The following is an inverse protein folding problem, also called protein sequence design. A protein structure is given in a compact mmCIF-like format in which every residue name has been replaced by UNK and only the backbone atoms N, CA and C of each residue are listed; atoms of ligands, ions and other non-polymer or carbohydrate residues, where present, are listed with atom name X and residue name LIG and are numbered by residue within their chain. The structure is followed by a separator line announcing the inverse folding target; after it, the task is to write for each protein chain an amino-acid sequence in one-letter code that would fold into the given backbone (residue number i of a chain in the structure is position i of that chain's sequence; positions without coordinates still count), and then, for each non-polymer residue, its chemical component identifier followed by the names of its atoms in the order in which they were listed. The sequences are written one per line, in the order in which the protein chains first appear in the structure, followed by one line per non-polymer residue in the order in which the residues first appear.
data_IF_707939741211
#
_entry.id   IF_707939741211
#
_cell.length_a   1.000
_cell.length_b   1.000
_cell.length_c   1.000
_cell.angle_alpha   90.00
_cell.angle_beta   90.00
_cell.angle_gamma   90.00
#
_symmetry.space_group_name_H-M   'P 1'
#
loop_
_entity.id
_entity.type
_entity.pdbx_description
1 polymer ?
#
# COMPACT_ATOMS: atom_id res chain seq x y z
N UNK A 1 61.43 -9.18 -0.56
CA UNK A 1 62.29 -8.38 0.71
C UNK A 1 61.01 -7.16 0.99
N UNK A 2 60.59 -6.86 2.32
CA UNK A 2 59.99 -6.36 3.37
C UNK A 2 58.77 -5.91 2.60
N UNK A 3 57.16 -6.41 2.81
CA UNK A 3 56.02 -5.67 3.14
C UNK A 3 56.05 -4.68 3.90
N UNK A 4 55.31 -3.69 3.62
CA UNK A 4 54.82 -2.46 4.63
C UNK A 4 53.11 -2.77 4.62
N UNK A 5 52.74 -3.63 5.84
CA UNK A 5 51.55 -2.66 6.03
C UNK A 5 51.46 -1.33 6.41
N UNK A 6 50.22 -0.95 6.24
CA UNK A 6 49.66 0.35 6.62
C UNK A 6 48.59 0.08 7.31
N UNK A 7 48.39 0.54 8.36
CA UNK A 7 47.16 0.76 9.93
C UNK A 7 46.82 1.64 9.19
N UNK A 8 45.15 1.80 8.97
CA UNK A 8 44.79 3.15 9.26
C UNK A 8 43.86 3.06 10.52
N UNK A 9 44.37 4.00 11.91
CA UNK A 9 43.58 4.50 12.91
C UNK A 9 42.36 4.82 12.53
N UNK A 10 41.00 4.81 12.76
CA UNK A 10 40.23 5.29 13.19
C UNK A 10 39.76 6.21 14.59
N UNK A 11 40.20 7.50 14.62
CA UNK A 11 39.83 7.87 15.49
C UNK A 11 38.58 8.68 16.19
N UNK A 12 37.70 7.98 16.96
CA UNK A 12 36.57 8.26 17.34
C UNK A 12 36.96 9.60 18.39
N UNK A 13 35.84 10.50 18.25
CA UNK A 13 35.98 11.70 18.63
C UNK A 13 34.50 11.71 19.89
N UNK A 14 34.23 11.76 21.18
CA UNK A 14 33.48 11.57 21.64
C UNK A 14 33.08 13.20 21.79
N UNK A 15 32.16 13.58 21.96
CA UNK A 15 31.71 15.42 22.50
C UNK A 15 30.86 15.17 23.28
N UNK A 16 30.99 15.35 24.69
CA UNK A 16 30.33 15.34 25.86
C UNK A 16 30.11 16.63 26.11
N UNK A 17 28.80 17.51 26.00
CA UNK A 17 28.00 18.35 26.76
C UNK A 17 27.23 18.67 28.04
N UNK A 18 27.54 19.19 29.12
CA UNK A 18 26.73 18.99 29.93
C UNK A 18 25.33 19.76 29.80
N UNK A 19 24.63 19.24 30.91
CA UNK A 19 23.70 19.03 32.25
C UNK A 19 23.40 21.21 32.39
N UNK A 20 22.15 21.60 32.17
CA UNK A 20 21.45 22.64 33.43
C UNK A 20 20.29 22.10 33.28
N UNK A 21 19.90 21.99 34.35
CA UNK A 21 18.25 21.63 34.69
C UNK A 21 17.61 23.00 34.82
N UNK A 22 16.52 22.90 35.03
CA UNK A 22 15.70 23.93 36.20
C UNK A 22 13.84 23.39 35.94
N UNK A 23 13.31 22.61 36.96
CA UNK A 23 12.61 21.57 37.28
C UNK A 23 11.29 23.03 37.26
N UNK A 24 9.98 21.93 37.22
CA UNK A 24 8.84 22.83 38.24
C UNK A 24 7.74 21.29 38.46
N UNK A 25 7.25 21.68 39.89
CA UNK A 25 6.17 20.15 40.53
C UNK A 25 5.44 20.28 39.96
N UNK A 26 4.58 19.09 40.48
CA UNK A 26 3.48 18.55 39.41
C UNK A 26 2.02 19.31 40.37
N UNK A 27 1.04 19.34 39.53
CA UNK A 27 -0.24 20.10 40.18
C UNK A 27 -0.81 18.12 40.25
N UNK A 28 -2.24 18.81 40.98
CA UNK A 28 -3.17 17.96 41.96
C UNK A 28 -4.00 17.11 40.55
N UNK A 29 -4.18 15.71 41.11
CA UNK A 29 -5.57 14.93 40.53
C UNK A 29 -6.62 16.08 41.63
N UNK A 30 -7.92 16.10 40.96
CA UNK A 30 -9.05 16.38 41.61
C UNK A 30 -10.30 15.54 40.95
N UNK A 31 -10.70 14.87 41.78
CA UNK A 31 -11.75 13.70 40.55
C UNK A 31 -13.35 14.56 40.85
N UNK A 32 -14.18 13.92 39.86
CA UNK A 32 -15.29 14.48 39.06
C UNK A 32 -16.08 13.53 39.65
N UNK A 33 -17.34 13.73 40.36
CA UNK A 33 -18.28 13.52 40.78
C UNK A 33 -19.24 12.20 39.88
N UNK A 34 -20.01 11.26 39.89
CA UNK A 34 -21.45 10.54 39.65
C UNK A 34 -22.74 11.71 39.58
N UNK A 35 -23.19 11.98 38.37
CA UNK A 35 -24.93 12.04 38.14
C UNK A 35 -25.50 11.83 37.61
N UNK A 36 -26.16 10.87 37.85
CA UNK A 36 -27.66 9.94 37.30
C UNK A 36 -28.57 10.57 36.65
N UNK A 37 -29.33 10.94 35.84
CA UNK A 37 -30.76 11.32 35.96
C UNK A 37 -31.30 10.65 34.85
N UNK A 38 -31.92 9.47 35.20
CA UNK A 38 -33.46 8.87 35.22
C UNK A 38 -34.49 10.20 34.40
N UNK A 39 -35.17 9.86 33.11
CA UNK A 39 -36.45 10.21 33.04
C UNK A 39 -36.98 8.97 31.92
N UNK A 40 -38.05 8.09 32.67
CA UNK A 40 -38.87 7.47 31.82
C UNK A 40 -40.08 8.35 30.93
N UNK A 41 -40.76 7.96 29.67
CA UNK A 41 -41.78 8.04 29.37
C UNK A 41 -42.12 7.17 27.73
N UNK A 42 -42.34 6.53 27.30
CA UNK A 42 -43.59 5.79 27.48
C UNK A 42 -44.37 6.21 26.03
N UNK A 43 -44.80 4.93 25.52
CA UNK A 43 -45.88 4.63 24.32
C UNK A 43 -45.14 4.36 23.19
N UNK A 44 -45.61 3.37 22.40
CA UNK A 44 -46.56 2.57 21.81
C UNK A 44 -47.35 2.64 21.10
N UNK A 45 -46.65 1.81 19.73
CA UNK A 45 -47.56 1.35 18.71
C UNK A 45 -46.76 0.00 18.10
N UNK A 46 -47.80 -1.39 18.38
CA UNK A 46 -47.39 -2.73 17.96
C UNK A 46 -47.97 -2.50 16.05
N UNK A 47 -47.17 -3.14 15.43
CA UNK A 47 -46.31 -3.16 14.09
C UNK A 47 -46.65 -4.73 14.05
N UNK A 48 -48.11 -5.80 12.63
CA UNK A 48 -47.33 -7.38 13.29
C UNK A 48 -46.26 -8.20 12.42
N UNK A 49 -45.80 -8.85 13.50
CA UNK A 49 -44.72 -9.92 12.62
C UNK A 49 -45.13 -10.25 11.63
N UNK A 50 -44.57 -10.27 10.70
CA UNK A 50 -44.28 -10.97 9.55
C UNK A 50 -43.36 -12.46 10.03
N UNK A 51 -43.68 -13.47 9.86
CA UNK A 51 -43.58 -15.15 9.97
C UNK A 51 -42.36 -14.93 8.75
N UNK A 52 -41.14 -14.50 9.16
CA UNK A 52 -39.78 -15.42 7.94
C UNK A 52 -39.22 -16.53 8.39
N UNK A 53 -39.70 -17.60 7.49
CA UNK A 53 -39.95 -18.96 6.97
C UNK A 53 -38.08 -19.11 6.75
N UNK A 54 -37.49 -19.94 7.76
CA UNK A 54 -35.93 -19.97 7.43
C UNK A 54 -35.92 -20.48 6.52
N UNK A 55 -34.67 -20.41 5.57
CA UNK A 55 -34.08 -21.55 4.54
C UNK A 55 -33.67 -22.74 5.75
N UNK A 56 -33.89 -23.39 4.85
CA UNK A 56 -33.68 -24.69 5.38
C UNK A 56 -32.24 -24.76 5.09
N UNK A 57 -31.47 -26.21 6.26
CA UNK A 57 -30.28 -26.24 6.51
C UNK A 57 -29.75 -26.80 5.54
N UNK A 58 -28.70 -25.56 4.78
CA UNK A 58 -27.48 -25.98 4.21
C UNK A 58 -27.12 -27.11 4.82
N UNK A 59 -26.65 -28.73 4.83
CA UNK A 59 -25.72 -29.87 5.38
C UNK A 59 -24.82 -28.55 5.16
N UNK A 60 -23.78 -28.15 6.38
CA UNK A 60 -21.78 -28.36 6.51
C UNK A 60 -21.63 -29.15 5.95
N UNK A 61 -20.69 -29.32 5.06
CA UNK A 61 -19.53 -30.21 4.76
C UNK A 61 -18.87 -31.23 5.94
N UNK A 62 -19.71 -32.24 6.34
CA UNK A 62 -19.14 -33.16 7.10
C UNK A 62 -17.53 -33.23 6.97
N UNK A 63 -16.85 -32.86 7.97
CA UNK A 63 -15.26 -33.23 8.55
C UNK A 63 -14.57 -31.71 8.52
N UNK A 64 -15.22 -30.64 8.74
CA UNK A 64 -14.74 -29.21 9.18
C UNK A 64 -14.18 -29.55 10.64
N UNK A 65 -12.58 -29.22 10.90
CA UNK A 65 -12.02 -29.74 11.97
C UNK A 65 -12.71 -28.29 12.65
N UNK A 66 -13.19 -28.35 14.14
CA UNK A 66 -13.54 -27.90 14.91
C UNK A 66 -12.59 -26.92 15.04
N UNK A 67 -12.47 -25.16 14.82
CA UNK A 67 -11.78 -24.07 15.20
C UNK A 67 -10.57 -24.29 16.34
N UNK A 68 -11.73 -24.36 17.67
CA UNK A 68 -11.19 -24.68 18.91
C UNK A 68 -10.52 -25.80 19.50
N UNK A 69 -10.11 -27.16 18.61
CA UNK A 69 -9.78 -28.03 18.78
C UNK A 69 -7.81 -27.53 18.20
N UNK A 70 -7.74 -26.57 17.15
CA UNK A 70 -6.71 -26.50 16.56
C UNK A 70 -5.55 -25.84 17.80
N UNK A 71 -4.32 -26.07 18.30
CA UNK A 71 -3.86 -26.08 19.35
C UNK A 71 -2.49 -26.04 18.45
N UNK A 72 -1.39 -24.90 19.20
CA UNK A 72 -0.18 -24.78 19.01
C UNK A 72 0.28 -23.18 19.02
N UNK A 73 1.87 -23.11 18.23
CA UNK A 73 2.29 -21.49 18.43
C UNK A 73 3.05 -21.27 17.10
N UNK A 74 3.47 -20.64 16.63
CA UNK A 74 4.45 -19.85 15.81
C UNK A 74 4.66 -18.45 15.86
N UNK A 75 5.73 -18.15 15.15
CA UNK A 75 6.19 -16.68 14.90
C UNK A 75 5.70 -16.23 13.84
N UNK A 76 5.61 -14.85 14.06
CA UNK A 76 5.17 -13.84 13.21
C UNK A 76 5.61 -12.80 13.13
N UNK A 77 6.30 -12.23 11.99
CA UNK A 77 7.12 -11.06 12.08
C UNK A 77 6.60 -10.20 10.81
N UNK A 78 6.05 -9.18 11.26
CA UNK A 78 5.79 -7.65 9.92
C UNK A 78 6.47 -6.20 10.44
N UNK A 79 6.22 -5.22 9.97
CA UNK A 79 6.34 -4.11 9.90
C UNK A 79 5.14 -3.42 10.26
N UNK A 80 3.87 -3.37 9.95
CA UNK A 80 2.41 -2.86 10.06
C UNK A 80 1.89 -3.10 11.89
N UNK A 81 1.53 -2.07 12.10
CA UNK A 81 0.44 -2.50 13.82
C UNK A 81 -0.67 -2.68 13.43
N UNK A 82 -1.05 -2.96 12.26
CA UNK A 82 -2.56 -3.46 11.50
C UNK A 82 -2.46 -5.07 12.14
N UNK A 83 -1.82 -5.68 12.04
CA UNK A 83 -1.10 -7.17 12.31
C UNK A 83 -1.48 -7.65 13.70
N UNK A 84 -1.74 -6.37 14.65
CA UNK A 84 -2.30 -6.68 15.91
C UNK A 84 -4.09 -6.98 15.77
N UNK A 85 -4.25 -5.92 15.08
CA UNK A 85 -6.19 -6.42 14.81
C UNK A 85 -6.39 -7.84 13.88
N UNK A 86 -5.42 -8.22 13.02
CA UNK A 86 -5.19 -9.89 11.77
C UNK A 86 -5.00 -11.23 13.41
N UNK A 87 -4.08 -10.36 13.84
CA UNK A 87 -3.83 -11.55 15.07
C UNK A 87 -5.05 -11.91 16.35
N UNK A 88 -5.35 -10.73 16.76
CA UNK A 88 -6.83 -10.54 17.29
C UNK A 88 -7.73 -11.28 17.05
N UNK A 89 -8.12 -10.56 15.39
CA UNK A 89 -9.45 -11.61 14.48
C UNK A 89 -9.10 -13.11 14.72
N UNK A 90 -8.19 -13.31 14.35
CA UNK A 90 -7.85 -14.81 13.96
C UNK A 90 -7.98 -15.55 15.60
N UNK A 91 -7.02 -14.99 16.66
CA UNK A 91 -7.61 -15.89 17.69
C UNK A 91 -8.94 -15.90 18.40
N UNK A 92 -9.64 -15.14 17.86
CA UNK A 92 -11.23 -15.15 18.22
C UNK A 92 -12.26 -16.59 17.54
N UNK A 93 -11.19 -16.82 16.47
CA UNK A 93 -11.83 -18.17 15.73
C UNK A 93 -11.02 -19.65 16.28
N UNK A 94 -9.50 -19.47 16.09
CA UNK A 94 -8.88 -20.54 17.05
C UNK A 94 -7.84 -19.89 18.26
N UNK A 95 -8.67 -20.08 19.44
CA UNK A 95 -8.35 -19.84 20.55
C UNK A 95 -7.81 -20.19 21.46
N UNK A 96 -6.77 -21.07 20.91
CA UNK A 96 -6.00 -22.27 21.60
C UNK A 96 -4.68 -21.92 20.51
N UNK A 97 -4.28 -21.40 19.33
CA UNK A 97 -3.16 -20.79 18.68
C UNK A 97 -2.73 -19.41 19.07
N UNK A 98 -1.59 -19.73 19.78
CA UNK A 98 -0.76 -18.83 19.81
C UNK A 98 0.23 -18.06 19.03
N UNK A 99 0.55 -16.94 18.52
CA UNK A 99 0.89 -15.90 17.66
C UNK A 99 1.92 -15.01 18.64
N UNK A 100 3.28 -15.83 18.41
CA UNK A 100 4.47 -15.00 18.67
C UNK A 100 4.35 -13.53 17.52
N UNK A 101 3.90 -12.60 17.51
CA UNK A 101 3.59 -11.42 16.56
C UNK A 101 4.97 -10.61 17.15
N UNK A 102 5.79 -10.41 16.25
CA UNK A 102 6.51 -9.02 16.38
C UNK A 102 6.84 -7.76 15.66
N UNK A 103 6.63 -6.89 15.81
CA UNK A 103 6.41 -5.54 15.40
C UNK A 103 7.55 -4.75 15.42
N UNK A 104 8.13 -4.48 14.14
CA UNK A 104 9.36 -3.45 13.82
C UNK A 104 9.19 -2.30 13.32
N UNK A 105 9.66 -0.89 13.42
CA UNK A 105 9.70 -0.53 12.55
C UNK A 105 10.28 -0.68 11.09
N UNK A 106 10.00 0.33 10.52
CA UNK A 106 10.03 0.04 8.58
C UNK A 106 11.15 -0.09 8.19
N UNK A 107 12.74 0.48 8.58
CA UNK A 107 13.80 0.64 8.18
C UNK A 107 14.51 -0.64 8.74
N UNK A 108 14.14 -0.94 10.19
CA UNK A 108 14.66 -2.09 11.33
C UNK A 108 14.04 -3.32 11.05
N UNK A 109 12.88 -3.40 10.24
CA UNK A 109 12.30 -4.50 9.65
C UNK A 109 12.34 -5.00 8.52
N UNK A 110 12.88 -4.18 7.90
CA UNK A 110 13.95 -4.73 6.26
C UNK A 110 15.01 -4.84 6.57
N UNK A 111 16.00 -4.14 7.25
CA UNK A 111 17.31 -5.19 7.50
C UNK A 111 16.94 -6.36 8.24
N UNK A 112 16.21 -6.55 9.03
CA UNK A 112 16.24 -7.51 10.02
C UNK A 112 15.57 -8.98 9.13
N UNK A 113 14.43 -8.53 8.17
CA UNK A 113 14.25 -9.98 7.57
C UNK A 113 14.83 -10.38 6.07
N UNK A 114 15.48 -9.10 5.49
CA UNK A 114 15.97 -9.42 4.53
C UNK A 114 17.84 -10.23 4.94
N UNK A 115 18.32 -9.87 6.06
CA UNK A 115 19.29 -10.51 6.78
C UNK A 115 19.03 -12.07 7.24
N UNK A 116 17.68 -11.90 7.80
CA UNK A 116 17.20 -13.40 7.93
C UNK A 116 16.96 -14.33 6.97
N UNK A 117 16.41 -13.86 5.86
CA UNK A 117 16.18 -14.63 4.78
C UNK A 117 17.79 -14.82 4.01
N UNK A 118 18.56 -14.11 3.85
CA UNK A 118 19.97 -14.06 3.23
C UNK A 118 20.49 -15.12 3.70
N UNK A 119 20.70 -14.97 4.93
CA UNK A 119 21.66 -15.90 5.79
C UNK A 119 20.64 -17.32 6.20
N UNK A 120 19.72 -17.56 5.79
CA UNK A 120 18.84 -18.89 6.17
C UNK A 120 18.61 -18.74 7.79
N UNK A 121 19.06 -18.29 8.88
CA UNK A 121 19.32 -18.16 9.94
C UNK A 121 18.13 -17.09 11.26
N UNK A 122 17.20 -17.63 12.13
CA UNK A 122 16.35 -16.96 12.60
C UNK A 122 15.58 -16.35 11.77
N UNK A 123 15.17 -16.87 10.73
CA UNK A 123 13.65 -16.64 9.75
C UNK A 123 12.14 -17.10 10.40
N UNK A 124 11.46 -16.51 10.87
CA UNK A 124 10.12 -16.38 11.39
C UNK A 124 9.66 -17.55 10.78
N UNK A 125 8.68 -18.38 11.30
CA UNK A 125 7.30 -19.15 10.54
C UNK A 125 7.02 -18.62 9.59
N UNK A 126 6.17 -17.17 9.50
CA UNK A 126 5.39 -16.54 8.94
C UNK A 126 6.28 -14.96 8.73
N UNK A 127 6.13 -14.21 7.72
CA UNK A 127 6.45 -12.85 7.79
C UNK A 127 6.15 -12.16 6.70
N UNK A 128 6.04 -11.16 6.74
CA UNK A 128 5.67 -10.32 5.91
C UNK A 128 6.95 -9.28 4.58
N UNK A 129 6.35 -9.25 3.29
CA UNK A 129 7.69 -8.94 2.49
C UNK A 129 6.51 -7.68 1.93
N UNK A 130 7.13 -6.56 2.01
CA UNK A 130 6.28 -5.39 1.21
C UNK A 130 7.14 -5.76 -0.53
N UNK A 131 6.11 -4.71 -1.09
CA UNK A 131 5.94 -5.09 -2.67
C UNK A 131 7.72 -4.42 -3.11
N UNK A 132 8.21 -3.36 -2.94
CA UNK A 132 9.32 -2.68 -3.13
C UNK A 132 10.35 -3.58 -3.32
N UNK A 133 10.13 -5.00 -2.24
CA UNK A 133 11.70 -6.00 -2.25
C UNK A 133 10.99 -7.51 -2.09
N UNK A 134 9.39 -7.26 -2.27
CA UNK A 134 8.87 -8.90 -2.16
C UNK A 134 9.24 -9.82 -3.43
N UNK A 135 9.38 -9.24 -4.71
CA UNK A 135 9.25 -9.60 -5.52
C UNK A 135 10.82 -10.63 -6.05
N UNK A 136 11.72 -9.60 -5.24
CA UNK A 136 13.44 -10.63 -5.14
C UNK A 136 13.67 -11.38 -4.72
N UNK A 137 12.49 -12.12 -3.85
CA UNK A 137 12.22 -13.33 -2.88
C UNK A 137 11.57 -14.35 -3.86
N UNK A 138 10.50 -14.24 -4.02
CA UNK A 138 9.46 -14.93 -4.32
C UNK A 138 9.70 -16.36 -5.17
N UNK A 139 11.23 -15.92 -6.42
CA UNK A 139 11.64 -17.12 -6.81
C UNK A 139 12.54 -18.18 -5.63
N UNK A 140 12.57 -17.43 -4.74
CA UNK A 140 13.76 -18.24 -3.86
C UNK A 140 13.00 -19.81 -3.15
N UNK A 141 13.96 -20.45 -2.44
CA UNK A 141 13.65 -22.39 -1.86
C UNK A 141 13.56 -21.65 -0.40
N UNK A 142 13.67 -20.16 -0.17
CA UNK A 142 13.70 -19.60 0.98
C UNK A 142 11.52 -19.25 1.68
N UNK A 143 11.14 -19.36 0.94
CA UNK A 143 9.67 -18.67 0.73
C UNK A 143 8.67 -20.46 0.57
N UNK A 144 7.59 -20.49 1.08
CA UNK A 144 7.04 -22.18 0.77
C UNK A 144 6.44 -21.35 -0.79
N UNK A 145 6.12 -22.87 -1.13
CA UNK A 145 5.30 -23.10 -2.54
C UNK A 145 3.87 -23.19 -1.53
N UNK A 146 3.29 -22.30 -1.43
CA UNK A 146 1.36 -22.24 -0.76
C UNK A 146 0.52 -23.50 -1.32
N UNK A 147 1.07 -24.30 -2.55
CA UNK A 147 -0.03 -25.31 -2.93
C UNK A 147 -1.04 -26.29 -2.13
N UNK A 148 -0.12 -26.80 -1.16
CA UNK A 148 -0.21 -27.40 -0.10
C UNK A 148 -1.89 -26.74 0.83
N UNK A 149 -2.02 -25.97 0.90
CA UNK A 149 -2.70 -25.48 1.42
C UNK A 149 -4.19 -25.03 0.45
N UNK A 150 -4.27 -25.77 -0.52
CA UNK A 150 -5.16 -25.28 -1.28
C UNK A 150 -5.64 -23.62 -1.78
N UNK A 151 -4.50 -22.73 -1.80
CA UNK A 151 -4.10 -21.31 -2.23
C UNK A 151 -5.04 -20.87 -3.23
N UNK A 152 -5.28 -21.96 -4.55
CA UNK A 152 -6.16 -21.35 -5.74
C UNK A 152 -7.55 -21.59 -5.61
N UNK A 153 -8.31 -22.27 -4.66
CA UNK A 153 -9.82 -22.21 -4.58
C UNK A 153 -10.19 -20.84 -2.86
N UNK A 154 -8.82 -20.75 -2.10
CA UNK A 154 -8.68 -19.58 -1.51
C UNK A 154 -9.14 -18.26 -2.17
N UNK A 155 -8.08 -18.16 -3.41
CA UNK A 155 -8.25 -16.43 -3.73
C UNK A 155 -8.87 -16.80 -5.19
N UNK A 156 -9.66 -17.77 -5.83
CA UNK A 156 -10.39 -18.09 -6.92
C UNK A 156 -11.49 -16.72 -7.09
N UNK A 157 -11.97 -15.88 -6.34
CA UNK A 157 -12.84 -14.68 -6.26
C UNK A 157 -11.68 -13.28 -5.87
N UNK A 158 -10.49 -13.83 -5.94
CA UNK A 158 -9.85 -11.93 -5.95
C UNK A 158 -9.83 -11.33 -7.15
N UNK A 159 -9.22 -10.19 -7.20
CA UNK A 159 -8.63 -9.99 -8.32
C UNK A 159 -7.69 -10.21 -9.46
N UNK A 160 -7.66 -10.16 -10.13
CA UNK A 160 -6.46 -10.92 -11.58
C UNK A 160 -4.91 -10.56 -10.94
N UNK A 161 -5.08 -9.10 -10.92
CA UNK A 161 -3.87 -8.44 -11.05
C UNK A 161 -3.33 -8.87 -9.18
N UNK A 162 -4.19 -9.06 -7.98
CA UNK A 162 -3.71 -9.80 -6.84
C UNK A 162 -3.40 -10.92 -6.91
N UNK A 163 -3.94 -12.14 -7.73
CA UNK A 163 -3.54 -13.26 -7.93
C UNK A 163 -2.30 -13.11 -8.70
N UNK A 164 -2.07 -12.16 -9.94
CA UNK A 164 -0.76 -12.93 -10.52
C UNK A 164 0.04 -12.22 -9.32
N UNK A 165 0.30 -10.86 -8.73
CA UNK A 165 0.96 -10.24 -8.09
C UNK A 165 1.73 -11.52 -7.02
N UNK A 166 0.69 -12.31 -6.51
CA UNK A 166 1.29 -13.65 -5.22
C UNK A 166 1.95 -14.86 -5.67
N UNK A 167 2.14 -14.21 -7.51
CA UNK A 167 3.15 -16.11 -7.51
C UNK A 167 4.35 -15.82 -8.64
N UNK A 168 5.38 -16.66 -8.15
CA UNK A 168 6.62 -16.41 -8.76
C UNK A 168 6.77 -16.54 -10.16
N UNK A 169 7.49 -16.66 -10.58
CA UNK A 169 7.99 -16.80 -12.17
C UNK A 169 7.43 -17.95 -12.85
N UNK A 170 7.50 -18.86 -12.03
CA UNK A 170 7.02 -20.43 -12.87
C UNK A 170 5.58 -20.68 -12.14
N UNK A 171 5.01 -19.55 -11.95
CA UNK A 171 3.28 -19.45 -11.78
C UNK A 171 3.13 -20.28 -10.14
N UNK A 172 3.88 -20.18 -9.05
CA UNK A 172 3.52 -20.75 -7.81
C UNK A 172 3.00 -20.06 -6.81
N UNK A 173 2.24 -19.86 -6.45
CA UNK A 173 1.66 -19.01 -4.90
C UNK A 173 2.81 -18.89 -4.35
N UNK A 174 3.46 -17.86 -3.65
CA UNK A 174 4.38 -17.90 -2.79
C UNK A 174 4.34 -16.82 -1.64
N UNK A 175 2.95 -16.29 -1.99
CA UNK A 175 2.70 -15.27 -0.59
C UNK A 175 1.16 -15.01 -0.69
N UNK A 176 0.48 -14.56 0.13
CA UNK A 176 -0.83 -14.64 -0.05
C UNK A 176 -1.09 -13.02 0.36
N UNK A 177 -1.67 -11.98 -0.48
CA UNK A 177 -1.90 -10.55 0.08
C UNK A 177 -3.54 -11.07 0.43
N UNK A 178 -3.77 -9.92 1.20
CA UNK A 178 -5.14 -9.92 1.66
C UNK A 178 -5.92 -8.26 1.64
N UNK A 179 -5.42 -7.77 0.84
CA UNK A 179 -5.39 -6.15 0.56
C UNK A 179 -5.10 -5.46 -0.35
N UNK A 180 -6.05 -4.96 -1.54
CA UNK A 180 -5.85 -4.65 -3.09
C UNK A 180 -5.31 -2.95 -2.39
N UNK A 181 -4.48 -2.52 -3.15
CA UNK A 181 -3.72 -0.78 -2.85
C UNK A 181 -3.33 -0.03 -4.19
N UNK A 182 -4.41 0.25 -4.83
CA UNK A 182 -4.66 1.19 -5.79
C UNK A 182 -4.61 2.44 -5.59
N UNK A 183 -3.73 2.89 -6.49
CA UNK A 183 -3.64 4.35 -6.75
C UNK A 183 -4.58 5.10 -6.86
N UNK A 184 -4.47 5.90 -6.50
CA UNK A 184 -5.85 7.10 -6.36
C UNK A 184 -5.16 8.62 -6.40
N UNK A 185 -6.06 9.28 -6.76
CA UNK A 185 -6.33 10.70 -6.36
C UNK A 185 -7.02 11.00 -5.49
N UNK A 186 -6.37 11.08 -4.62
CA UNK A 186 -6.35 11.90 -2.80
C UNK A 186 -6.86 13.61 -3.25
N UNK A 187 -7.96 14.22 -2.76
CA UNK A 187 -7.94 15.61 -2.85
C UNK A 187 -8.89 16.00 -1.98
N UNK A 188 -8.57 17.47 -1.26
CA UNK A 188 -9.69 17.97 -0.14
C UNK A 188 -10.84 18.57 -1.29
N UNK A 189 -12.12 18.18 -0.94
CA UNK A 189 -13.18 18.86 -1.56
C UNK A 189 -13.47 20.14 -1.66
N UNK A 190 -13.67 20.94 -0.85
CA UNK A 190 -13.16 22.49 -0.45
C UNK A 190 -12.35 22.98 -1.46
N UNK A 191 -11.18 22.29 -1.44
CA UNK A 191 -10.07 23.16 -2.40
C UNK A 191 -10.25 22.81 -4.07
N UNK A 192 -10.68 21.35 -4.19
CA UNK A 192 -11.32 21.04 -5.68
C UNK A 192 -12.55 22.23 -5.93
N UNK A 193 -13.23 22.12 -5.06
CA UNK A 193 -14.75 23.07 -5.25
C UNK A 193 -14.20 24.59 -5.87
N UNK A 194 -13.17 25.09 -5.09
CA UNK A 194 -12.93 26.44 -5.13
C UNK A 194 -11.97 26.53 -6.66
N UNK A 195 -10.95 25.43 -6.65
CA UNK A 195 -9.94 25.55 -8.26
C UNK A 195 -10.21 24.54 -9.41
N UNK A 196 -11.05 23.82 -9.22
CA UNK A 196 -11.56 23.17 -10.19
C UNK A 196 -13.06 23.56 -10.57
N UNK A 197 -13.91 23.75 -9.98
CA UNK A 197 -15.32 24.47 -9.77
C UNK A 197 -16.66 23.25 -9.45
N UNK A 198 -15.91 22.07 -8.83
CA UNK A 198 -16.22 20.58 -8.64
C UNK A 198 -15.58 20.02 -7.43
N UNK A 199 -16.33 19.53 -6.73
CA UNK A 199 -16.27 18.27 -5.50
C UNK A 199 -15.93 16.63 -5.97
N UNK A 200 -17.07 16.90 -6.92
CA UNK A 200 -17.69 15.46 -7.24
C UNK A 200 -16.27 14.67 -8.00
N UNK A 201 -16.46 13.33 -7.43
CA UNK A 201 -14.97 12.26 -7.81
C UNK A 201 -15.47 12.09 -9.53
N UNK A 202 -16.09 12.02 -9.76
CA UNK A 202 -16.99 11.41 -11.20
C UNK A 202 -16.38 12.96 -12.17
N UNK A 203 -16.72 13.55 -11.82
CA UNK A 203 -16.44 15.06 -12.98
C UNK A 203 -15.03 15.38 -12.81
N UNK A 204 -14.40 14.73 -11.45
CA UNK A 204 -12.80 15.24 -11.42
C UNK A 204 -11.88 14.24 -12.29
N UNK A 205 -12.64 13.03 -12.34
CA UNK A 205 -12.13 11.57 -12.95
C UNK A 205 -12.05 11.99 -14.53
N UNK A 206 -13.38 12.42 -15.38
CA UNK A 206 -13.74 12.99 -15.94
C UNK A 206 -13.06 14.19 -16.77
N UNK A 207 -12.48 15.21 -15.78
CA UNK A 207 -11.86 16.17 -16.40
C UNK A 207 -10.58 15.72 -16.43
N UNK A 208 -9.74 14.36 -16.04
CA UNK A 208 -7.91 14.44 -15.58
C UNK A 208 -8.02 13.19 -16.61
N UNK A 209 -7.92 13.45 -17.92
CA UNK A 209 -8.02 11.79 -18.62
C UNK A 209 -6.83 11.08 -19.16
N UNK A 210 -5.95 12.39 -19.04
CA UNK A 210 -4.19 12.20 -19.20
C UNK A 210 -3.28 12.94 -18.97
N UNK A 211 -1.87 12.71 -19.09
CA UNK A 211 -1.08 13.60 -18.94
C UNK A 211 -1.40 15.22 -19.41
N UNK A 212 -1.54 15.46 -20.56
CA UNK A 212 -1.82 16.79 -21.26
C UNK A 212 -3.31 17.34 -20.13
N UNK A 213 -4.04 17.06 -20.22
CA UNK A 213 -5.29 17.70 -19.50
C UNK A 213 -4.81 17.61 -18.29
N UNK A 214 -4.13 17.01 -17.09
CA UNK A 214 -3.31 17.50 -15.84
C UNK A 214 -2.46 18.90 -16.19
N UNK A 215 -1.66 18.57 -16.75
CA UNK A 215 -1.07 19.43 -17.10
C UNK A 215 -1.28 20.95 -17.60
N UNK A 216 -2.43 21.10 -18.28
CA UNK A 216 -2.99 22.38 -18.48
C UNK A 216 -3.94 22.92 -17.48
N UNK A 217 -4.40 21.87 -16.47
CA UNK A 217 -5.17 22.24 -15.45
C UNK A 217 -4.44 22.63 -14.11
N UNK A 218 -3.29 22.03 -14.13
CA UNK A 218 -2.45 23.01 -12.94
C UNK A 218 -1.97 24.11 -13.63
N UNK A 219 -1.83 24.46 -15.01
CA UNK A 219 -1.07 26.11 -15.33
C UNK A 219 -2.45 26.74 -14.99
N UNK A 220 -3.67 26.26 -15.67
CA UNK A 220 -4.69 26.99 -15.27
C UNK A 220 -4.93 27.66 -13.41
N UNK A 221 -4.74 26.51 -12.88
CA UNK A 221 -4.62 27.01 -11.76
C UNK A 221 -3.54 27.82 -11.14
N UNK A 222 -2.07 27.20 -11.47
CA UNK A 222 -1.54 28.34 -11.18
C UNK A 222 -1.49 29.42 -11.33
N UNK A 223 -2.18 29.90 -12.70
CA UNK A 223 -2.02 31.35 -12.72
C UNK A 223 -3.65 31.66 -11.96
N UNK A 224 -4.34 31.49 -11.82
CA UNK A 224 -5.62 31.32 -10.89
C UNK A 224 -5.67 31.95 -9.45
N UNK A 225 -4.34 31.39 -9.13
CA UNK A 225 -4.21 31.15 -7.73
C UNK A 225 -2.43 32.47 -7.52
N UNK A 226 -2.70 33.23 -8.56
CA UNK A 226 -0.64 34.11 -8.81
C UNK A 226 0.39 32.83 -7.89
N UNK A 227 0.11 31.43 -8.34
CA UNK A 227 1.16 30.56 -8.15
C UNK A 227 1.08 29.96 -6.45
N UNK A 228 0.16 30.35 -6.27
CA UNK A 228 -0.20 29.70 -4.82
C UNK A 228 -0.56 28.41 -4.47
N UNK A 229 -1.11 28.10 -5.42
CA UNK A 229 -1.95 26.66 -5.47
C UNK A 229 -1.20 25.82 -6.89
N UNK A 230 -0.53 24.43 -6.50
CA UNK A 230 -0.34 23.75 -7.12
C UNK A 230 -0.95 22.37 -7.58
N UNK A 231 -1.37 21.93 -8.91
CA UNK A 231 -2.17 20.54 -9.08
C UNK A 231 -1.53 19.39 -8.49
N UNK A 232 -0.42 19.48 -8.60
CA UNK A 232 0.46 18.08 -8.54
C UNK A 232 1.37 18.06 -7.64
N UNK A 233 1.97 17.19 -6.97
CA UNK A 233 2.37 16.94 -6.36
C UNK A 233 4.28 17.42 -6.96
N UNK A 234 4.70 16.34 -7.62
CA UNK A 234 5.97 16.17 -8.14
C UNK A 234 5.57 15.34 -8.93
N UNK A 235 7.23 15.35 -10.00
CA UNK A 235 7.01 14.90 -11.46
C UNK A 235 7.34 12.91 -11.27
N UNK A 236 7.59 12.78 -9.94
CA UNK A 236 8.26 11.01 -9.37
C UNK A 236 6.56 10.56 -9.32
N UNK A 237 5.71 11.30 -8.87
CA UNK A 237 4.21 10.47 -8.76
C UNK A 237 3.58 9.84 -9.95
N UNK A 238 4.32 10.54 -11.09
CA UNK A 238 3.24 10.18 -12.36
C UNK A 238 4.33 8.75 -12.91
N UNK A 239 5.09 8.42 -12.87
CA UNK A 239 5.44 7.09 -12.48
C UNK A 239 4.70 5.87 -11.94
N UNK A 240 4.04 6.58 -10.38
CA UNK A 240 2.87 5.46 -10.05
C UNK A 240 1.98 5.34 -11.03
N UNK A 241 1.77 6.35 -11.23
CA UNK A 241 0.22 6.12 -11.93
C UNK A 241 0.22 5.57 -13.29
N UNK A 242 1.48 5.41 -14.27
CA UNK A 242 1.41 4.51 -15.55
C UNK A 242 2.76 3.56 -14.94
N UNK A 243 2.97 3.06 -13.96
CA UNK A 243 4.22 2.09 -14.18
C UNK A 243 3.33 0.85 -14.24
N UNK A 244 2.44 -0.04 -13.60
CA UNK A 244 1.58 -1.00 -14.08
C UNK A 244 0.93 -1.11 -15.50
N UNK A 245 0.37 -0.18 -15.86
CA UNK A 245 -0.16 -0.06 -17.23
C UNK A 245 0.93 -0.02 -18.43
N UNK A 246 2.20 -0.59 -18.51
CA UNK A 246 2.97 -0.54 -19.37
C UNK A 246 3.56 -2.02 -19.34
N UNK A 247 4.33 -2.39 -20.54
CA UNK A 247 5.31 -3.53 -20.40
C UNK A 247 6.45 -3.46 -19.63
N UNK A 248 6.68 -4.66 -18.71
CA UNK A 248 7.84 -4.23 -17.71
C UNK A 248 9.22 -3.56 -18.87
N UNK A 249 10.02 -3.37 -17.99
CA UNK A 249 11.16 -2.64 -18.18
C UNK A 249 12.52 -4.00 -18.64
N UNK A 250 12.12 -4.97 -18.11
CA UNK A 250 13.09 -6.01 -18.03
C UNK A 250 12.37 -7.09 -19.31
N UNK A 251 12.38 -7.75 -20.45
CA UNK A 251 11.42 -8.79 -20.39
C UNK A 251 12.85 -9.72 -21.27
N UNK A 252 12.54 -11.11 -20.35
CA UNK A 252 13.39 -11.94 -20.83
C UNK A 252 14.77 -11.63 -20.89
N UNK A 253 14.98 -10.99 -19.28
CA UNK A 253 16.44 -10.64 -19.59
C UNK A 253 16.99 -9.37 -20.10
N UNK A 254 16.11 -8.70 -21.26
CA UNK A 254 16.78 -7.80 -21.87
C UNK A 254 15.81 -6.18 -21.07
N UNK A 255 16.98 -5.36 -21.26
CA UNK A 255 16.48 -4.13 -21.02
C UNK A 255 15.79 -3.72 -22.83
N UNK A 256 14.21 -3.71 -22.39
CA UNK A 256 13.18 -2.95 -23.13
C UNK A 256 12.71 -1.63 -22.41
N UNK A 257 13.07 -0.22 -22.82
CA UNK A 257 12.41 1.16 -23.53
C UNK A 257 11.65 1.68 -24.02
N UNK A 258 10.16 0.74 -23.89
CA UNK A 258 9.27 1.15 -24.66
C UNK A 258 8.98 2.50 -25.37
N UNK A 259 7.88 2.84 -26.15
CA UNK A 259 7.84 4.03 -26.71
C UNK A 259 6.92 4.82 -25.27
N UNK A 260 6.14 3.75 -24.60
CA UNK A 260 5.33 4.32 -23.29
C UNK A 260 6.11 5.06 -22.56
N UNK A 261 7.37 4.35 -21.97
CA UNK A 261 7.99 4.70 -20.80
C UNK A 261 9.12 6.11 -21.72
N UNK A 262 9.04 6.20 -22.82
CA UNK A 262 9.67 7.40 -23.39
C UNK A 262 8.83 8.32 -23.38
N UNK A 263 6.96 8.29 -23.80
CA UNK A 263 6.40 9.32 -23.44
C UNK A 263 5.94 9.64 -22.22
N UNK A 264 6.23 8.76 -21.29
CA UNK A 264 5.87 9.04 -19.74
C UNK A 264 7.36 10.17 -19.37
N UNK A 265 8.45 9.94 -20.07
CA UNK A 265 9.27 10.46 -19.58
C UNK A 265 9.48 12.18 -20.13
N UNK A 266 8.84 12.10 -21.57
CA UNK A 266 8.27 13.48 -22.51
C UNK A 266 7.24 14.15 -21.18
N UNK A 267 6.00 13.54 -21.14
CA UNK A 267 5.51 13.65 -19.80
C UNK A 267 5.76 14.69 -18.60
N UNK A 268 7.15 13.65 -17.56
CA UNK A 268 7.76 14.44 -16.80
C UNK A 268 8.48 15.45 -16.73
N UNK A 269 8.97 15.73 -18.03
CA UNK A 269 9.90 16.80 -18.66
C UNK A 269 9.15 18.12 -18.65
N UNK A 270 7.68 17.70 -19.46
CA UNK A 270 6.30 18.54 -19.37
C UNK A 270 5.82 19.25 -18.55
N UNK A 271 5.69 18.26 -17.54
CA UNK A 271 4.99 18.82 -16.21
C UNK A 271 6.04 19.52 -15.17
N UNK A 272 7.73 18.88 -15.18
CA UNK A 272 8.40 19.97 -14.58
C UNK A 272 8.69 21.13 -15.18
N UNK A 273 9.03 21.31 -16.06
CA UNK A 273 8.68 22.56 -16.85
C UNK A 273 7.59 23.21 -16.61
N UNK A 274 6.50 22.74 -16.64
CA UNK A 274 5.49 23.74 -16.44
C UNK A 274 5.22 24.37 -15.39
N UNK A 275 3.72 24.88 -14.55
CA UNK A 275 3.83 25.68 -13.19
C UNK A 275 2.82 24.25 -12.84
N UNK A 276 2.21 23.68 -13.44
CA UNK A 276 1.38 22.59 -12.79
C UNK A 276 1.57 21.47 -11.20
N UNK A 277 3.12 21.45 -11.29
CA UNK A 277 3.42 20.69 -9.83
C UNK A 277 4.61 21.79 -9.03
N UNK A 278 4.21 21.04 -7.79
CA UNK A 278 4.53 22.02 -6.57
C UNK A 278 6.04 21.52 -6.24
N UNK A 279 6.86 20.85 -6.57
CA UNK A 279 8.10 20.15 -6.37
C UNK A 279 8.50 19.96 -5.14
N UNK A 280 7.66 19.24 -4.19
CA UNK A 280 7.19 18.79 -3.02
C UNK A 280 7.70 16.99 -3.08
N UNK A 281 8.34 16.86 -2.23
CA UNK A 281 8.82 15.48 -2.48
C UNK A 281 7.90 14.80 -1.20
N UNK A 282 6.88 13.83 -1.84
CA UNK A 282 5.67 12.94 -1.07
C UNK A 282 6.35 12.42 0.53
N UNK A 283 5.41 12.41 1.23
CA UNK A 283 5.74 11.77 2.52
C UNK A 283 6.74 13.03 3.87
N UNK A 284 6.89 14.60 2.79
CA UNK A 284 7.97 15.76 3.37
C UNK A 284 6.48 16.49 4.45
N UNK A 285 7.12 17.01 5.28
CA UNK A 285 6.47 18.26 6.20
C UNK A 285 5.71 19.04 5.31
N UNK A 286 6.69 19.57 4.21
CA UNK A 286 6.57 20.32 3.38
C UNK A 286 4.84 20.00 2.66
N UNK A 287 4.56 18.79 1.70
CA UNK A 287 3.96 18.15 1.38
C UNK A 287 3.27 18.21 1.82
N UNK A 288 3.00 17.43 3.37
CA UNK A 288 1.40 17.20 4.05
C UNK A 288 1.32 18.68 4.89
N UNK A 289 2.04 19.84 4.97
CA UNK A 289 1.11 20.83 5.17
C UNK A 289 0.78 21.81 3.78
N UNK A 290 1.35 21.37 2.57
CA UNK A 290 0.70 22.16 1.49
C UNK A 290 -0.75 21.60 1.12
N UNK A 291 -0.68 20.01 1.71
CA UNK A 291 -2.32 19.74 1.49
C UNK A 291 -2.79 20.00 2.21
N UNK A 292 -2.70 20.13 3.70
CA UNK A 292 -3.73 20.87 4.49
C UNK A 292 -4.22 22.04 4.24
N UNK A 293 -2.91 22.31 3.86
CA UNK A 293 -3.75 24.46 3.23
C UNK A 293 -4.81 24.52 2.46
N UNK A 294 -4.20 23.53 1.79
CA UNK A 294 -5.31 23.52 -0.03
C UNK A 294 -4.72 23.92 -1.27
N UNK A 295 -3.42 24.11 -0.78
CA UNK A 295 -2.12 24.43 -1.79
C UNK A 295 -1.46 23.53 -2.59
N UNK A 296 -1.83 22.59 -2.13
CA UNK A 296 -1.60 21.24 -3.48
C UNK A 296 -2.46 19.83 -3.50
N UNK A 297 -3.42 20.15 -4.36
CA UNK A 297 -5.02 19.80 -4.83
C UNK A 297 -4.90 18.26 -4.61
N UNK A 298 -3.87 17.52 -5.39
CA UNK A 298 -3.49 16.31 -5.48
C UNK A 298 -2.76 15.57 -4.64
N UNK A 299 -2.84 15.02 -3.84
CA UNK A 299 -2.07 13.50 -3.75
C UNK A 299 -1.87 12.47 -4.53
N UNK A 300 -1.01 11.57 -4.96
CA UNK A 300 -1.08 10.53 -5.60
C UNK A 300 -0.50 9.46 -5.17
N UNK A 301 -1.23 8.60 -4.10
CA UNK A 301 -1.21 8.01 -3.19
C UNK A 301 -1.94 6.83 -3.21
N UNK A 302 -1.72 5.22 -2.81
CA UNK A 302 -2.35 4.10 -2.62
C UNK A 302 -3.78 4.06 -1.65
N UNK A 303 -5.08 3.48 -2.01
CA UNK A 303 -5.59 3.52 -1.06
C UNK A 303 -5.37 3.61 0.25
N UNK A 304 -4.21 3.17 1.26
CA UNK A 304 -3.73 3.52 2.35
C UNK A 304 -2.95 4.31 2.98
N UNK A 305 -3.10 5.32 2.54
CA UNK A 305 -2.53 6.35 2.67
C UNK A 305 -3.53 7.81 3.65
N UNK A 306 -4.57 6.81 3.74
CA UNK A 306 -5.89 8.07 5.11
C UNK A 306 -4.81 7.35 6.32
N UNK A 307 -3.79 7.26 6.52
CA UNK A 307 -3.09 7.10 8.02
C UNK A 307 -2.36 8.45 8.22
N UNK A 308 -2.30 9.29 7.17
CA UNK A 308 -1.19 10.70 7.18
C UNK A 308 -2.61 11.72 7.37
N UNK A 309 -2.41 12.19 8.33
CA UNK A 309 -3.76 13.51 8.93
C UNK A 309 -5.08 13.45 8.52
N UNK A 310 -5.63 12.18 7.94
CA UNK A 310 -6.95 12.55 7.24
C UNK A 310 -7.83 12.98 8.07
N UNK A 311 -7.49 12.55 9.41
CA UNK A 311 -8.37 12.88 10.71
C UNK A 311 -8.97 14.27 10.63
N UNK A 312 -7.89 15.07 10.67
CA UNK A 312 -7.67 17.03 10.40
C UNK A 312 -9.09 17.19 9.26
N UNK A 313 -9.29 16.20 8.41
CA UNK A 313 -9.94 16.56 7.10
C UNK A 313 -10.83 15.73 7.22
N UNK A 314 -11.51 15.01 8.11
CA UNK A 314 -12.83 14.16 7.70
C UNK A 314 -13.66 14.88 7.51
N UNK A 315 -14.43 13.92 6.31
CA UNK A 315 -15.61 15.03 5.98
C UNK A 315 -15.24 15.62 4.83
N UNK A 316 -14.06 16.00 4.70
CA UNK A 316 -13.63 17.18 3.43
C UNK A 316 -12.92 16.30 2.70
N UNK A 317 -12.47 14.92 2.70
CA UNK A 317 -11.82 13.92 1.54
C UNK A 317 -12.36 13.67 1.20
N UNK A 318 -11.89 13.53 -0.63
CA UNK A 318 -12.33 13.24 -1.74
C UNK A 318 -10.92 12.32 -2.59
N UNK A 319 -11.77 11.03 -3.18
CA UNK A 319 -11.09 10.20 -4.08
C UNK A 319 -11.47 10.16 -5.29
N UNK A 320 -10.36 10.69 -6.54
CA UNK A 320 -11.16 10.45 -7.71
C UNK A 320 -10.16 9.47 -8.47
N UNK A 321 -10.81 8.36 -9.44
CA UNK A 321 -10.58 7.43 -10.43
C UNK A 321 -9.24 8.11 -11.14
N UNK A 322 -7.95 7.61 -11.19
CA UNK A 322 -7.05 8.02 -11.98
C UNK A 322 -7.37 7.63 -13.40
N UNK A 323 -6.69 8.44 -14.77
CA UNK A 323 -7.18 7.51 -15.88
C UNK A 323 -6.59 6.38 -16.17
N UNK A 324 -5.33 6.31 -15.69
CA UNK A 324 -4.57 5.31 -15.64
C UNK A 324 -4.71 4.10 -14.46
N UNK A 325 -4.74 2.88 -14.02
CA UNK A 325 -4.63 2.10 -12.96
C UNK A 325 -3.67 1.19 -12.69
N UNK A 326 -2.98 1.70 -11.46
CA UNK A 326 -1.81 0.98 -11.23
C UNK A 326 -2.23 0.57 -9.31
N UNK A 327 -0.97 0.02 -8.76
CA UNK A 327 -1.33 0.10 -7.24
C UNK A 327 0.10 -0.07 -6.76
N UNK A 328 0.08 0.30 -5.17
CA UNK A 328 1.46 -0.03 -5.02
C UNK A 328 1.93 0.17 -3.34
N UNK A 329 2.81 -0.22 -3.23
CA UNK A 329 2.97 -0.41 -1.69
C UNK A 329 1.85 -1.90 -0.93
N UNK A 330 1.62 -3.17 -2.09
CA UNK A 330 1.20 -4.39 -1.44
C UNK A 330 1.81 -5.17 -0.04
N UNK A 331 1.73 -5.82 0.90
CA UNK A 331 2.03 -6.74 1.56
C UNK A 331 1.82 -8.27 1.31
N UNK A 332 2.85 -8.44 1.36
CA UNK A 332 2.80 -10.43 1.34
C UNK A 332 3.00 -11.35 2.32
N UNK A 333 2.36 -12.16 3.01
CA UNK A 333 2.57 -12.66 3.47
C UNK A 333 3.20 -14.01 3.12
N UNK A 334 4.20 -14.08 4.14
CA UNK A 334 4.87 -15.44 3.56
C UNK A 334 5.01 -16.43 4.85
N UNK A 335 5.24 -17.69 4.38
CA UNK A 335 5.47 -18.86 5.53
C UNK A 335 6.97 -19.41 4.59
N UNK A 336 7.73 -19.86 5.62
CA UNK A 336 9.22 -20.17 5.74
C UNK A 336 9.22 -21.70 5.40
N UNK A 337 9.35 -21.72 4.54
CA UNK A 337 9.79 -23.45 3.84
C UNK A 337 10.54 -23.93 4.34
N UNK A 338 10.86 -24.13 5.34
CA UNK A 338 11.72 -24.98 6.35
C UNK A 338 11.29 -25.03 7.87
N UNK A 339 9.52 -23.99 7.85
CA UNK A 339 9.14 -24.44 9.18
C UNK A 339 8.19 -26.01 9.50
N UNK A 340 8.47 -26.27 10.89
CA UNK A 340 7.39 -27.25 10.97
C UNK A 340 6.00 -26.69 11.08
N UNK A 341 5.87 -25.64 11.38
CA UNK A 341 4.59 -25.25 11.49
C UNK A 341 3.60 -24.73 10.36
N UNK A 342 3.83 -25.49 9.31
CA UNK A 342 3.10 -25.03 8.25
C UNK A 342 1.39 -25.33 8.35
N UNK A 343 1.15 -25.98 9.23
CA UNK A 343 -0.62 -26.59 8.75
C UNK A 343 -1.21 -25.45 9.89
N UNK A 344 -0.34 -24.63 10.52
CA UNK A 344 -1.23 -23.89 11.31
C UNK A 344 -0.48 -22.17 10.55
N UNK A 345 0.12 -21.91 10.31
CA UNK A 345 0.04 -21.32 8.84
C UNK A 345 -0.59 -21.40 7.74
N UNK A 346 -1.12 -22.58 7.19
CA UNK A 346 -2.43 -22.77 6.44
C UNK A 346 -3.33 -22.14 7.01
N UNK A 347 -3.82 -22.82 8.15
CA UNK A 347 -5.13 -21.98 8.77
C UNK A 347 -5.07 -20.40 9.01
N UNK A 348 -4.15 -19.71 9.39
CA UNK A 348 -3.96 -18.60 9.54
C UNK A 348 -3.91 -17.88 8.06
N UNK A 349 -3.17 -18.04 6.85
CA UNK A 349 -3.04 -17.77 6.04
C UNK A 349 -4.81 -18.02 5.03
N UNK A 350 -5.58 -19.02 5.04
CA UNK A 350 -6.81 -19.43 4.85
C UNK A 350 -7.63 -18.23 5.64
N UNK A 351 -7.53 -18.51 7.12
CA UNK A 351 -8.45 -17.66 7.67
C UNK A 351 -8.42 -15.99 7.08
N UNK A 352 -7.05 -15.81 6.67
CA UNK A 352 -7.10 -13.92 6.61
C UNK A 352 -7.34 -14.09 4.72
N UNK A 353 -7.45 -15.40 4.00
CA UNK A 353 -7.99 -15.19 2.70
C UNK A 353 -9.19 -15.13 2.78
N UNK A 354 -10.17 -15.60 3.83
CA UNK A 354 -11.66 -15.88 4.11
C UNK A 354 -12.56 -14.07 3.59
N UNK A 355 -13.37 -14.23 3.31
CA UNK A 355 -14.60 -13.14 2.76
C UNK A 355 -14.61 -12.58 4.16
N UNK A 356 -15.37 -13.31 5.33
CA UNK A 356 -15.14 -12.61 6.56
C UNK A 356 -14.17 -11.87 7.50
N UNK A 357 -13.18 -12.24 7.23
CA UNK A 357 -12.02 -11.45 7.19
C UNK A 357 -11.55 -10.13 6.66
N UNK A 358 -11.52 -10.16 5.21
CA UNK A 358 -11.71 -9.26 4.23
C UNK A 358 -12.73 -8.11 4.64
N UNK A 359 -13.71 -8.74 4.73
CA UNK A 359 -15.22 -7.85 5.09
C UNK A 359 -15.05 -6.69 6.41
N UNK A 360 -14.86 -7.63 7.50
CA UNK A 360 -14.38 -7.12 8.50
C UNK A 360 -13.38 -5.82 8.28
N UNK A 361 -11.97 -6.45 7.76
CA UNK A 361 -10.83 -5.42 7.60
C UNK A 361 -11.00 -4.40 6.89
N UNK A 362 -12.24 -4.59 5.87
CA UNK A 362 -12.76 -3.22 4.87
C UNK A 362 -13.42 -2.31 5.78
N UNK A 363 -14.79 -2.73 6.93
CA UNK A 363 -15.51 -2.54 7.37
C UNK A 363 -14.93 -1.53 8.35
N UNK A 364 -13.73 -1.86 9.33
CA UNK A 364 -13.38 -1.50 10.70
C UNK A 364 -11.94 -0.49 10.33
N UNK A 365 -11.16 -0.77 9.08
CA UNK A 365 -10.06 -0.22 8.61
C UNK A 365 -9.71 0.40 7.13
N UNK A 366 -10.71 1.23 6.67
CA UNK A 366 -10.91 1.27 4.85
C UNK A 366 -10.27 0.56 4.24
N UNK A 367 -9.66 -0.89 4.51
CA UNK A 367 -8.74 -1.70 3.66
C UNK A 367 -9.78 -2.43 2.57
N UNK A 368 -8.91 -2.02 1.45
CA UNK A 368 -9.87 -2.41 -0.06
C UNK A 368 -9.58 -4.01 0.02
N UNK A 369 -10.61 -5.15 0.11
CA UNK A 369 -10.27 -6.33 -0.31
C UNK A 369 -9.67 -6.55 -1.37
N UNK A 370 -8.58 -7.59 -1.23
CA UNK A 370 -8.29 -8.26 -2.57
C UNK A 370 -9.17 -9.28 -3.10
N UNK A 371 -10.05 -9.74 -2.14
CA UNK A 371 -11.49 -10.62 -2.58
C UNK A 371 -12.01 -9.82 -3.58
N UNK A 372 -12.13 -9.65 -4.98
CA UNK A 372 -13.03 -8.94 -5.70
C UNK A 372 -14.64 -9.23 -5.55
N UNK A 373 -15.07 -10.17 -5.15
CA UNK A 373 -16.61 -10.79 -4.55
C UNK A 373 -16.45 -9.73 -3.43
N UNK A 374 -15.84 -9.89 -2.48
CA UNK A 374 -16.16 -8.95 -1.04
C UNK A 374 -16.20 -7.24 -1.62
N UNK A 375 -15.08 -6.87 -2.36
CA UNK A 375 -14.85 -5.36 -2.56
C UNK A 375 -16.72 -4.94 -3.38
N UNK A 376 -16.86 -5.75 -4.28
CA UNK A 376 -18.43 -5.36 -4.90
C UNK A 376 -19.96 -5.46 -4.12
N UNK A 377 -19.40 -6.26 -3.32
CA UNK A 377 -20.65 -6.79 -2.17
C UNK A 377 -20.62 -5.57 -1.68
N UNK A 378 -19.31 -5.28 -1.00
CA UNK A 378 -19.75 -3.78 -0.19
C UNK A 378 -19.76 -2.15 -1.08
N UNK A 379 -19.72 -2.49 -2.10
CA UNK A 379 -19.52 -1.43 -3.27
C UNK A 379 -21.09 -1.26 -3.58
N UNK A 380 -22.13 -2.01 -3.37
CA UNK A 380 -23.65 -2.39 -3.51
C UNK A 380 -24.17 -0.88 -2.48
N UNK A 381 -23.45 -0.56 -1.61
CA UNK A 381 -24.07 0.05 0.22
C UNK A 381 -23.15 0.85 0.94
N UNK A 382 -21.89 0.44 0.54
CA UNK A 382 -21.13 1.22 1.65
C UNK A 382 -20.91 2.75 1.24
N UNK A 383 -20.86 3.23 2.61
CA UNK A 383 -20.23 4.61 2.62
C UNK A 383 -19.80 5.02 4.09
N UNK A 384 -18.56 6.43 3.47
CA UNK A 384 -17.95 6.53 4.67
C UNK A 384 -18.21 8.04 4.61
N UNK A 385 -18.60 8.62 6.47
CA UNK A 385 -18.46 10.10 6.45
C UNK A 385 -17.21 10.75 6.76
N UNK A 386 -16.57 9.87 6.64
CA UNK A 386 -14.90 10.55 6.87
C UNK A 386 -14.82 10.79 5.19
N UNK A 387 -15.00 10.44 3.98
CA UNK A 387 -15.30 10.85 2.78
C UNK A 387 -16.15 11.18 2.48
N UNK A 388 -16.72 11.93 3.08
CA UNK A 388 -17.79 13.11 2.88
C UNK A 388 -19.25 12.11 1.91
N UNK A 389 -19.21 10.70 2.47
CA UNK A 389 -20.27 10.04 2.18
C UNK A 389 -20.01 9.57 0.99
N UNK A 390 -19.13 9.43 0.49
CA UNK A 390 -18.48 8.90 -0.72
C UNK A 390 -18.48 7.40 -0.92
N UNK A 391 -18.95 6.44 -1.55
CA UNK A 391 -18.84 5.11 -1.90
C UNK A 391 -17.63 4.88 -2.33
N UNK A 392 -16.23 4.46 -1.49
CA UNK A 392 -15.20 4.63 -1.61
C UNK A 392 -14.96 3.11 -1.95
N UNK A 393 -15.48 1.87 -1.90
CA UNK A 393 -15.48 0.48 -2.49
C UNK A 393 -15.94 0.63 -3.72
N UNK A 394 -16.94 1.21 -4.25
CA UNK A 394 -16.83 1.43 -5.48
C UNK A 394 -16.26 2.21 -6.38
N UNK A 395 -15.36 3.21 -6.03
CA UNK A 395 -14.11 3.40 -6.28
C UNK A 395 -12.99 2.60 -6.82
N UNK A 396 -12.66 2.41 -5.57
CA UNK A 396 -11.44 1.22 -5.59
C UNK A 396 -12.01 0.19 -6.29
N UNK A 397 -12.85 -0.76 -6.08
CA UNK A 397 -13.77 -1.80 -7.27
C UNK A 397 -13.08 -1.20 -9.24
N UNK A 398 -13.90 -0.11 -9.13
CA UNK A 398 -14.13 0.60 -10.48
C UNK A 398 -11.86 0.39 -11.00
N UNK A 399 -11.29 0.76 -10.14
CA UNK A 399 -9.70 0.96 -10.37
C UNK A 399 -9.11 -0.33 -10.27
N UNK A 400 -9.33 -1.01 -9.15
CA UNK A 400 -8.77 -2.78 -9.13
C UNK A 400 -9.16 -3.40 -10.62
N UNK A 401 -10.55 -3.28 -11.24
CA UNK A 401 -11.21 -3.97 -12.26
C UNK A 401 -10.08 -3.23 -13.70
N UNK A 402 -9.19 -2.13 -13.68
CA UNK A 402 -8.84 -2.10 -14.51
C UNK A 402 -7.56 -2.16 -14.53
N UNK A 403 -6.53 -2.41 -13.41
CA UNK A 403 -5.18 -2.83 -12.91
C UNK A 403 -5.24 -4.40 -14.06
N UNK A 404 -4.12 -3.95 -14.62
CA UNK A 404 -3.31 -5.20 -15.60
C UNK A 404 -2.65 -6.23 -15.04
N UNK A 405 -3.09 -7.47 -15.05
CA UNK A 405 -2.75 -8.55 -13.74
C UNK A 405 -1.37 -8.80 -14.59
N UNK A 406 -0.32 -8.21 -14.50
CA UNK A 406 1.07 -8.86 -14.52
C UNK A 406 2.01 -9.97 -13.86
N UNK A 407 2.62 -11.01 -13.73
CA UNK A 407 3.12 -12.28 -12.94
C UNK A 407 4.43 -11.12 -12.27
N UNK A 408 4.64 -10.50 -11.50
CA UNK A 408 6.18 -9.60 -11.24
C UNK A 408 7.15 -10.87 -11.14
N UNK A 409 8.39 -9.97 -11.93
CA UNK A 409 9.69 -11.08 -11.47
C UNK A 409 10.44 -9.76 -10.70
N UNK A 410 11.76 -10.52 -10.03
CA UNK A 410 12.98 -9.73 -9.45
C UNK A 410 13.10 -8.26 -9.65
N UNK A 411 12.76 -8.29 -11.27
CA UNK A 411 12.92 -6.84 -11.78
C UNK A 411 12.30 -5.78 -11.91
N UNK A 412 10.92 -6.46 -12.14
CA UNK A 412 9.54 -5.48 -12.35
C UNK A 412 9.69 -4.38 -11.11
N UNK A 413 9.77 -4.19 -9.92
CA UNK A 413 9.69 -3.20 -9.02
C UNK A 413 10.79 -2.63 -8.92
N UNK A 414 11.92 -2.80 -8.42
CA UNK A 414 13.36 -2.88 -8.53
C UNK A 414 13.84 -1.81 -9.72
N UNK A 415 13.79 -2.05 -11.19
CA UNK A 415 13.97 -1.78 -12.22
C UNK A 415 13.03 -0.52 -12.49
N UNK A 416 11.97 -0.91 -12.41
CA UNK A 416 10.71 0.77 -12.33
C UNK A 416 11.54 1.68 -11.09
N UNK A 417 12.00 1.68 -9.90
CA UNK A 417 12.34 2.23 -8.74
C UNK A 417 13.70 3.01 -9.44
N UNK A 418 14.36 2.25 -10.36
CA UNK A 418 15.42 2.74 -10.88
C UNK A 418 14.91 3.81 -11.78
N UNK A 419 14.52 3.35 -12.58
CA UNK A 419 13.89 4.22 -13.76
C UNK A 419 13.42 5.34 -12.99
N UNK A 420 12.78 5.70 -12.47
CA UNK A 420 11.95 6.31 -11.70
C UNK A 420 13.14 7.71 -10.93
N UNK A 421 14.15 6.88 -10.27
CA UNK A 421 14.86 8.08 -9.79
C UNK A 421 15.59 8.61 -10.68
N UNK A 422 16.19 7.72 -11.78
CA UNK A 422 17.22 8.63 -13.07
C UNK A 422 15.93 9.60 -13.88
N UNK A 423 15.31 9.15 -14.01
CA UNK A 423 14.27 9.97 -15.24
C UNK A 423 14.21 11.44 -14.49
N UNK A 424 13.63 11.17 -12.87
CA UNK A 424 13.51 12.38 -12.03
C UNK A 424 14.83 13.37 -11.84
N UNK A 425 15.91 12.74 -11.25
CA UNK A 425 17.46 13.02 -11.38
C UNK A 425 17.55 13.92 -12.59
N UNK A 426 17.98 12.66 -13.74
CA UNK A 426 18.24 13.28 -15.06
C UNK A 426 16.91 14.61 -15.46
N UNK A 427 16.05 14.71 -15.36
CA UNK A 427 15.13 15.92 -15.81
C UNK A 427 15.50 16.68 -14.91
N UNK A 428 15.23 17.15 -13.92
CA UNK A 428 15.77 17.99 -12.79
C UNK A 428 17.32 19.06 -12.98
N UNK A 429 18.14 17.71 -13.56
CA UNK A 429 19.29 17.84 -13.90
C UNK A 429 20.17 18.85 -15.29
N UNK A 430 18.37 18.63 -15.65
CA UNK A 430 18.39 19.11 -17.62
C UNK A 430 19.26 18.22 -18.37
N UNK A 431 18.90 17.39 -18.24
CA UNK A 431 19.44 16.29 -19.31
C UNK A 431 18.97 15.78 -20.39
N UNK A 432 19.01 15.78 -21.27
CA UNK A 432 18.03 15.29 -22.56
C UNK A 432 17.21 14.17 -22.28
N UNK A 433 16.45 13.06 -23.13
CA UNK A 433 15.93 11.86 -23.11
C UNK A 433 16.96 10.72 -23.13
N UNK A 434 17.58 11.37 -23.51
CA UNK A 434 19.26 9.96 -24.27
C UNK A 434 19.82 10.12 -23.36
N UNK A 435 20.07 11.15 -22.81
CA UNK A 435 21.24 11.28 -21.35
C UNK A 435 20.88 10.88 -19.99
N UNK A 436 19.11 11.19 -20.06
CA UNK A 436 18.66 9.83 -18.74
C UNK A 436 19.33 8.73 -19.07
N UNK A 437 18.64 8.05 -20.29
CA UNK A 437 18.45 6.49 -20.57
C UNK A 437 19.95 6.22 -20.65
N UNK A 438 21.13 6.97 -21.06
CA UNK A 438 22.54 6.69 -20.74
C UNK A 438 22.43 6.19 -18.84
N UNK A 439 22.37 7.10 -18.38
CA UNK A 439 22.36 6.84 -16.82
C UNK A 439 21.51 6.06 -16.08
N UNK A 440 20.81 5.71 -16.45
CA UNK A 440 19.92 4.57 -16.24
C UNK A 440 20.20 3.44 -16.65
N UNK A 441 20.59 3.41 -18.03
CA UNK A 441 21.22 1.90 -18.56
C UNK A 441 22.62 1.48 -17.84
N UNK A 442 23.10 2.35 -17.44
CA UNK A 442 24.83 2.51 -16.79
C UNK A 442 24.14 1.61 -14.92
N UNK A 443 23.33 2.54 -14.67
CA UNK A 443 22.48 2.03 -12.80
C UNK A 443 22.17 1.28 -13.19
N UNK A 444 21.38 0.19 -14.26
CA UNK A 444 21.22 -1.27 -14.60
C UNK A 444 22.07 -1.95 -14.50
N UNK A 445 22.78 -1.75 -15.33
CA UNK A 445 24.24 -3.04 -15.62
C UNK A 445 25.03 -2.83 -14.10
N UNK A 446 25.24 -1.36 -13.60
CA UNK A 446 25.87 -1.92 -11.98
C UNK A 446 25.22 -2.36 -11.17
N UNK A 447 23.95 -2.56 -10.81
CA UNK A 447 22.75 -3.37 -10.16
C UNK A 447 22.41 -4.72 -9.82
N UNK A 448 22.34 -5.17 -11.83
CA UNK A 448 22.12 -6.22 -12.48
C UNK A 448 22.75 -6.70 -13.63
N UNK A 449 23.93 -6.84 -13.63
CA UNK A 449 24.75 -7.04 -14.63
C UNK A 449 24.46 -8.41 -15.32
N UNK A 450 23.30 -9.10 -15.09
CA UNK A 450 23.06 -10.34 -15.87
C UNK A 450 22.15 -9.60 -17.03
N UNK A 451 21.41 -8.53 -16.77
CA UNK A 451 20.45 -7.85 -17.61
C UNK A 451 21.22 -7.51 -19.43
N UNK A 452 20.55 -8.03 -20.28
CA UNK A 452 21.40 -7.94 -21.58
C UNK A 452 20.74 -5.82 -21.81
N UNK A 453 22.01 -5.37 -22.26
CA UNK A 453 21.48 -3.91 -22.66
C UNK A 453 22.09 -3.92 -23.66
N UNK A 454 21.42 -3.36 -24.73
CA UNK A 454 21.40 -2.84 -26.34
C UNK A 454 22.20 -1.29 -26.16
#
# INVERSE_FOLDING_TARGET
MKKKMMSVLLTATMLAGALAGCGSKPSETVPSETTQTEKESAAGQTTPAVQETAPADAEAPADAEDPASVTGEFTYWTYTDSANNLVKAFNEVYPNVSIDLQVFGGDEYKTKILTALQSGQGVPDVFDLEENYMYEFLDSDIIADLSYMNIEELTKDFFDFQVASMKDSNGKFKTLSFQSSPVCFWYLRDAAEQWLGTSDPAEISAMLTDWETVIAKGEEIHEKSNGEVSLWPNITEMVKVDAFSFDPLVIDGKLVVSDDWMGLMDNMRTMYESKANAELGSWGSDWAAAWNDGKLLFRVMPSWDFFTDWEKNAGNVGVATPFRASYEGATGICVYDKTDKKDLAAKFLAYVASDDFQKINAENHNQVPASKAVCDALAEGYSSEDFGGQNLMATYSEICNKIVGITPDKYTRSVQNLFQKWATDGIKAGKDNAGVIEDFKKALHDQYPEVVID
#
